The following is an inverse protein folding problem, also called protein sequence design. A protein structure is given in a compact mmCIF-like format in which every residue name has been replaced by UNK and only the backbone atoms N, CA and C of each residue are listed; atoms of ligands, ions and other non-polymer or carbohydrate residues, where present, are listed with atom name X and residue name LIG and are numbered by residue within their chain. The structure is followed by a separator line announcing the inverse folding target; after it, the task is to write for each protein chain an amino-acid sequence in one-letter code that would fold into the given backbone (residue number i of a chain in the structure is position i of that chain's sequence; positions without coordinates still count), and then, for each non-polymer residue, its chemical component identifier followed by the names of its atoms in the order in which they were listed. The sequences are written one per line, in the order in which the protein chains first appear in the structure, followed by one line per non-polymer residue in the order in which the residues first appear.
data_IF_325527358245
#
_entry.id   IF_325527358245
#
_cell.length_a   1.000
_cell.length_b   1.000
_cell.length_c   1.000
_cell.angle_alpha   90.00
_cell.angle_beta   90.00
_cell.angle_gamma   90.00
#
_symmetry.space_group_name_H-M   'P 1'
#
loop_
_entity.id
_entity.type
_entity.pdbx_description
1 polymer ?
#
# COMPACT_ATOMS: atom_id res chain seq x y z
N UNK A 1 -13.48 2.95 13.31
CA UNK A 1 -12.38 1.64 14.11
C UNK A 1 -10.99 2.64 14.45
N UNK A 2 -10.56 2.69 15.64
CA UNK A 2 -9.41 3.55 16.11
C UNK A 2 -8.86 2.85 16.76
N UNK A 3 -8.11 1.56 16.19
CA UNK A 3 -7.29 0.68 17.26
C UNK A 3 -5.73 1.69 18.08
N UNK A 4 -5.72 1.20 19.19
CA UNK A 4 -4.83 2.00 19.99
C UNK A 4 -3.21 1.78 19.77
N UNK A 5 -2.89 2.44 18.44
CA UNK A 5 -1.76 2.31 17.62
C UNK A 5 -0.75 3.09 18.07
N UNK A 6 0.77 2.62 18.64
CA UNK A 6 1.72 3.66 18.87
C UNK A 6 1.52 5.01 17.68
N UNK A 7 1.75 6.22 18.20
CA UNK A 7 0.61 7.37 17.49
C UNK A 7 2.15 7.11 16.50
N UNK A 8 3.36 7.42 16.15
CA UNK A 8 4.69 7.71 15.59
C UNK A 8 4.93 6.97 14.82
N UNK A 9 4.42 5.03 14.61
CA UNK A 9 4.71 4.22 13.65
C UNK A 9 3.88 4.27 13.02
N UNK A 10 2.29 5.08 13.25
CA UNK A 10 1.42 4.68 12.04
C UNK A 10 0.87 5.85 11.29
N UNK A 11 1.50 6.76 12.25
CA UNK A 11 0.77 8.56 11.65
C UNK A 11 2.06 8.94 10.69
N UNK A 12 1.84 8.76 9.84
CA UNK A 12 2.55 10.29 8.89
C UNK A 12 1.75 10.63 8.29
N UNK A 13 2.61 11.50 7.33
CA UNK A 13 1.38 12.76 6.78
C UNK A 13 1.28 11.59 5.00
N UNK A 14 -0.19 12.08 4.79
CA UNK A 14 -0.16 11.71 3.47
C UNK A 14 0.62 12.34 2.54
N UNK A 15 0.75 11.99 1.15
CA UNK A 15 1.41 12.92 0.03
C UNK A 15 0.53 13.01 -1.18
N UNK A 16 0.43 14.18 -1.57
CA UNK A 16 -0.23 14.21 -3.13
C UNK A 16 1.22 14.35 -4.19
N UNK A 17 0.60 13.70 -5.12
CA UNK A 17 1.85 14.30 -6.01
C UNK A 17 1.04 14.51 -7.52
N UNK A 18 1.09 15.38 -8.38
CA UNK A 18 0.39 15.60 -9.57
C UNK A 18 1.36 14.25 -10.65
N UNK A 19 0.66 13.10 -11.06
CA UNK A 19 1.09 12.04 -11.54
C UNK A 19 1.51 12.23 -13.21
N UNK A 20 -0.34 12.96 -13.79
CA UNK A 20 -0.04 13.17 -15.17
C UNK A 20 -1.01 14.44 -15.22
N UNK A 21 -0.66 15.07 -16.55
CA UNK A 21 -1.38 16.16 -16.89
C UNK A 21 -1.80 15.68 -18.33
N UNK A 22 -2.83 16.02 -18.61
CA UNK A 22 -3.59 15.91 -19.96
C UNK A 22 -4.31 16.94 -20.26
N UNK A 23 -4.31 17.53 -21.82
CA UNK A 23 -5.34 18.50 -22.18
C UNK A 23 -5.59 18.21 -23.38
N UNK A 24 -6.73 18.77 -23.78
CA UNK A 24 -6.77 18.65 -24.82
C UNK A 24 -7.12 20.21 -25.98
N UNK A 25 -6.79 20.54 -27.46
CA UNK A 25 -6.44 21.40 -28.18
C UNK A 25 -7.23 21.43 -29.55
N UNK A 26 -7.69 22.01 -30.11
CA UNK A 26 -8.07 21.90 -31.66
C UNK A 26 -6.94 22.02 -32.58
N UNK A 27 -5.31 22.60 -31.99
CA UNK A 27 -4.21 22.38 -32.61
C UNK A 27 -3.09 23.13 -31.92
N UNK A 28 -2.01 23.27 -32.44
CA UNK A 28 -0.62 23.65 -31.54
C UNK A 28 -0.87 25.55 -31.30
N UNK A 29 -1.47 25.79 -32.48
CA UNK A 29 -1.71 27.21 -32.23
C UNK A 29 -3.15 28.04 -31.65
N UNK A 30 -3.89 27.09 -31.05
CA UNK A 30 -5.30 27.35 -30.21
C UNK A 30 -4.73 27.03 -28.77
N UNK A 31 -5.88 27.61 -27.93
CA UNK A 31 -5.89 27.71 -26.46
C UNK A 31 -6.46 26.10 -26.14
N UNK A 32 -5.87 25.61 -25.25
CA UNK A 32 -6.72 24.57 -24.85
C UNK A 32 -7.88 24.89 -24.40
N UNK A 33 -8.87 23.53 -24.95
CA UNK A 33 -10.64 23.57 -24.18
C UNK A 33 -10.52 22.75 -23.25
N UNK A 34 -10.06 22.01 -23.10
CA UNK A 34 -9.92 21.33 -21.29
C UNK A 34 -8.36 20.83 -20.57
N UNK A 35 -8.37 21.12 -19.49
CA UNK A 35 -7.26 20.09 -18.95
C UNK A 35 -7.55 19.30 -17.54
N UNK A 36 -6.99 18.08 -17.89
CA UNK A 36 -6.90 17.11 -16.78
C UNK A 36 -5.89 17.24 -15.57
N UNK A 37 -5.53 16.88 -14.42
CA UNK A 37 -4.56 16.38 -13.69
C UNK A 37 -5.14 15.01 -12.72
N UNK A 38 -3.96 14.04 -12.82
CA UNK A 38 -4.29 13.01 -12.39
C UNK A 38 -3.33 13.12 -10.71
N UNK A 39 -4.01 12.82 -9.67
CA UNK A 39 -3.12 13.23 -8.63
C UNK A 39 -3.28 11.84 -7.92
N UNK A 40 -1.99 11.45 -7.37
CA UNK A 40 -1.62 10.00 -6.57
C UNK A 40 -1.13 10.83 -5.28
N UNK A 41 -2.49 10.15 -4.95
CA UNK A 41 -2.86 10.26 -3.29
C UNK A 41 -2.10 9.31 -2.04
N UNK A 42 -0.74 9.63 -1.60
CA UNK A 42 -0.27 7.93 -0.87
C UNK A 42 -1.67 8.40 0.30
N UNK A 43 -2.52 7.94 1.22
CA UNK A 43 -3.35 8.13 2.19
C UNK A 43 -2.59 7.59 3.65
N UNK A 44 -2.96 8.28 4.37
CA UNK A 44 -2.54 8.03 6.08
C UNK A 44 -3.87 7.31 6.35
N UNK A 45 -3.57 6.64 8.07
CA UNK A 45 -4.61 6.37 9.03
C UNK A 45 -5.52 7.08 8.86
N UNK A 46 -6.71 6.37 9.06
CA UNK A 46 -7.84 7.73 9.20
C UNK A 46 -8.42 8.49 8.19
N UNK A 47 -7.22 8.72 6.92
CA UNK A 47 -8.47 9.42 5.82
C UNK A 47 -9.33 8.21 5.20
N UNK A 48 -10.18 8.91 4.23
CA UNK A 48 -10.96 8.12 3.71
C UNK A 48 -10.78 9.36 2.07
N UNK A 49 -11.17 8.42 0.88
CA UNK A 49 -11.26 8.61 -0.16
C UNK A 49 -12.06 10.20 -0.43
N UNK A 50 -13.54 10.11 0.16
CA UNK A 50 -13.88 11.11 0.58
C UNK A 50 -13.12 12.76 1.15
N UNK A 51 -12.71 12.35 2.18
CA UNK A 51 -12.25 13.74 2.89
C UNK A 51 -10.24 14.30 1.63
N UNK A 52 -10.28 12.95 1.30
CA UNK A 52 -9.08 13.17 0.05
C UNK A 52 -9.69 14.11 -0.75
N UNK A 53 -11.20 13.80 -1.56
CA UNK A 53 -11.08 14.46 -2.70
C UNK A 53 -11.93 15.62 -2.01
N UNK A 54 -12.39 16.03 -1.06
CA UNK A 54 -13.04 17.50 -0.29
C UNK A 54 -11.81 18.24 0.15
N UNK A 55 -10.76 18.14 0.26
CA UNK A 55 -9.66 18.67 0.49
C UNK A 55 -9.50 19.33 -0.47
N UNK A 56 -8.96 18.40 -2.26
CA UNK A 56 -8.87 19.28 -3.42
C UNK A 56 -10.08 20.43 -4.14
N UNK A 57 -11.45 19.71 -3.59
CA UNK A 57 -12.70 20.36 -3.55
C UNK A 57 -12.57 22.12 -3.13
N UNK A 58 -12.38 21.49 -1.97
CA UNK A 58 -11.51 23.22 -0.82
C UNK A 58 -10.72 23.70 -1.01
N UNK A 59 -10.21 23.96 -2.08
CA UNK A 59 -8.98 24.59 -2.54
C UNK A 59 -9.43 25.86 -3.09
N UNK A 60 -9.06 27.04 -2.97
CA UNK A 60 -9.28 28.14 -3.21
C UNK A 60 -9.30 28.12 -4.76
N UNK A 61 -8.97 28.11 -5.21
CA UNK A 61 -8.63 27.46 -6.47
C UNK A 61 -9.47 26.96 -7.39
N UNK A 62 -10.23 25.65 -7.26
CA UNK A 62 -11.20 25.14 -7.04
C UNK A 62 -12.25 25.67 -6.84
N UNK A 63 -12.47 26.07 -5.56
CA UNK A 63 -14.25 27.26 -5.05
C UNK A 63 -13.93 28.46 -6.69
N UNK A 64 -13.37 28.95 -6.80
CA UNK A 64 -13.51 29.81 -7.37
C UNK A 64 -13.71 29.59 -9.10
N UNK A 65 -13.48 28.53 -9.59
CA UNK A 65 -14.15 28.12 -10.69
C UNK A 65 -15.70 27.40 -10.74
N UNK A 66 -15.64 26.87 -9.44
CA UNK A 66 -17.14 26.32 -9.17
C UNK A 66 -17.08 25.13 -10.55
N UNK A 67 -18.29 24.94 -10.88
CA UNK A 67 -18.66 24.07 -12.22
C UNK A 67 -17.89 23.36 -12.94
N UNK A 68 -17.15 24.53 -13.41
CA UNK A 68 -16.04 24.36 -14.43
C UNK A 68 -14.80 23.57 -13.93
N UNK A 69 -14.73 23.25 -12.82
CA UNK A 69 -14.00 22.53 -12.44
C UNK A 69 -14.95 20.88 -11.32
N UNK A 70 -14.36 19.63 -12.35
CA UNK A 70 -14.60 17.83 -11.77
C UNK A 70 -13.80 17.87 -10.56
N UNK A 71 -13.98 17.44 -9.60
CA UNK A 71 -12.94 16.42 -9.13
C UNK A 71 -13.93 14.81 -8.64
N UNK A 72 -13.05 14.18 -9.01
CA UNK A 72 -13.68 12.86 -9.11
C UNK A 72 -12.76 11.62 -8.25
N UNK A 73 -13.12 10.35 -8.30
CA UNK A 73 -11.88 9.46 -8.12
C UNK A 73 -11.92 8.97 -9.75
N UNK A 74 -10.29 8.41 -10.20
CA UNK A 74 -9.75 7.52 -11.04
C UNK A 74 -10.87 5.97 -10.81
N UNK A 75 -11.24 5.84 -12.51
CA UNK A 75 -11.43 4.47 -12.84
C UNK A 75 -10.95 3.74 -13.19
N UNK A 76 -9.94 2.92 -13.29
CA UNK A 76 -9.12 2.12 -14.13
C UNK A 76 -9.99 1.54 -14.62
N UNK A 77 -10.10 1.39 -15.75
CA UNK A 77 -10.95 0.84 -16.79
C UNK A 77 -10.13 -0.01 -18.65
N UNK A 78 -8.80 0.09 -18.33
CA UNK A 78 -7.97 -0.40 -19.25
C UNK A 78 -7.70 -2.03 -19.62
N UNK A 79 -8.36 -2.65 -20.54
CA UNK A 79 -7.80 -3.79 -20.94
C UNK A 79 -6.85 -4.61 -20.48
N UNK A 80 -7.02 -5.97 -20.10
CA UNK A 80 -6.23 -7.22 -19.80
C UNK A 80 -5.35 -7.40 -21.03
N UNK A 81 -4.42 -8.29 -21.46
CA UNK A 81 -3.85 -9.02 -22.22
C UNK A 81 -5.06 -9.28 -23.18
N UNK A 82 -6.32 -10.03 -22.30
CA UNK A 82 -6.74 -10.79 -23.24
C UNK A 82 -8.19 -9.93 -23.47
N UNK A 83 -8.35 -8.87 -23.32
CA UNK A 83 -9.19 -7.96 -24.05
C UNK A 83 -10.02 -7.47 -23.21
N UNK A 84 -10.20 -8.43 -21.70
CA UNK A 84 -11.36 -8.06 -20.89
C UNK A 84 -10.92 -6.77 -20.37
N UNK A 85 -11.91 -5.85 -20.00
CA UNK A 85 -11.92 -4.61 -19.14
C UNK A 85 -13.03 -4.70 -17.73
N UNK A 86 -12.22 -4.78 -16.84
CA UNK A 86 -12.72 -4.91 -15.46
C UNK A 86 -12.58 -3.48 -15.18
N UNK A 87 -13.70 -2.95 -15.07
CA UNK A 87 -13.68 -1.35 -14.41
C UNK A 87 -13.52 -1.34 -12.87
N UNK A 88 -12.49 -0.21 -12.11
CA UNK A 88 -11.93 -0.44 -10.73
C UNK A 88 -11.88 0.87 -10.13
N UNK A 89 -13.12 1.62 -9.02
CA UNK A 89 -12.45 2.44 -8.38
C UNK A 89 -10.33 2.49 -8.04
N UNK A 90 -9.71 3.30 -8.18
CA UNK A 90 -8.32 3.39 -7.83
C UNK A 90 -8.33 3.71 -6.57
N UNK A 91 -9.12 3.30 -5.69
CA UNK A 91 -9.32 3.55 -4.13
C UNK A 91 -8.78 2.56 -3.32
N UNK A 92 -7.73 2.48 -2.46
CA UNK A 92 -7.25 1.39 -1.96
C UNK A 92 -6.86 2.03 -0.16
N UNK A 93 -8.11 1.75 0.45
CA UNK A 93 -7.91 2.43 1.69
C UNK A 93 -7.14 1.90 2.42
N UNK A 94 -6.12 2.31 3.68
CA UNK A 94 -5.25 2.07 4.32
C UNK A 94 -6.11 1.27 5.47
N UNK A 95 -5.32 -0.02 5.43
CA UNK A 95 -5.43 -0.37 6.98
C UNK A 95 -4.40 -0.90 7.76
N UNK A 96 -5.00 -1.96 9.10
CA UNK A 96 -4.14 -1.58 10.23
C UNK A 96 -4.72 -3.14 10.78
N UNK A 97 -3.63 -3.68 11.26
CA UNK A 97 -3.74 -4.80 12.56
C UNK A 97 -2.72 -4.44 13.83
N UNK A 98 -3.57 -4.84 15.08
CA UNK A 98 -2.60 -4.86 15.87
C UNK A 98 -1.26 -5.78 15.84
N UNK A 99 -0.62 -5.50 17.01
CA UNK A 99 1.16 -6.58 16.72
C UNK A 99 0.55 -7.40 17.81
N UNK A 100 -0.44 -7.44 18.54
CA UNK A 100 -1.39 -8.72 19.95
C UNK A 100 -2.16 -9.22 19.11
N UNK A 101 -2.85 -8.80 18.14
CA UNK A 101 -3.76 -9.59 17.50
C UNK A 101 -3.14 -11.24 16.99
N UNK A 102 -4.02 -12.25 17.15
CA UNK A 102 -3.76 -13.82 16.74
C UNK A 102 -2.87 -13.78 15.61
N UNK A 103 -3.93 -13.58 14.46
CA UNK A 103 -2.49 -13.86 12.82
C UNK A 103 -1.45 -13.08 13.01
N UNK A 104 -0.78 -11.86 13.89
CA UNK A 104 0.33 -11.33 13.79
C UNK A 104 0.91 -12.03 15.02
N UNK A 105 0.45 -12.84 15.74
CA UNK A 105 1.32 -13.79 17.29
C UNK A 105 1.59 -14.92 16.49
N UNK A 106 0.43 -15.80 15.91
CA UNK A 106 1.26 -16.94 14.95
C UNK A 106 2.20 -16.51 13.86
N UNK A 107 2.27 -15.21 13.17
CA UNK A 107 3.58 -15.51 12.40
C UNK A 107 4.91 -15.43 13.06
N UNK A 108 4.79 -14.47 14.17
CA UNK A 108 5.52 -14.30 15.12
C UNK A 108 6.36 -15.53 15.40
N UNK A 109 5.20 -16.23 16.06
CA UNK A 109 5.78 -17.73 16.66
C UNK A 109 6.36 -18.93 15.96
N UNK A 110 5.80 -18.74 14.69
CA UNK A 110 6.12 -20.17 13.81
C UNK A 110 7.67 -19.26 13.19
N UNK A 111 7.83 -18.23 12.93
CA UNK A 111 9.07 -17.37 12.64
C UNK A 111 10.03 -17.81 13.73
N UNK A 112 9.66 -17.51 15.04
CA UNK A 112 10.71 -18.20 16.04
C UNK A 112 10.72 -19.06 16.53
N UNK A 113 9.91 -19.88 16.52
CA UNK A 113 9.79 -21.37 16.21
C UNK A 113 10.83 -21.82 15.27
N UNK A 114 10.86 -21.49 14.63
CA UNK A 114 11.89 -22.50 13.27
C UNK A 114 13.27 -21.78 13.02
N UNK A 115 13.72 -20.27 13.53
CA UNK A 115 14.73 -19.14 13.39
C UNK A 115 15.48 -19.19 15.01
N UNK A 116 14.50 -18.89 16.24
CA UNK A 116 15.18 -18.37 17.07
C UNK A 116 14.82 -16.39 17.19
N UNK A 117 15.62 -16.05 17.61
CA UNK A 117 16.04 -14.69 17.33
C UNK A 117 17.09 -14.73 16.70
N UNK A 118 17.43 -15.38 15.65
CA UNK A 118 18.45 -15.12 14.61
C UNK A 118 17.65 -14.93 13.03
N UNK A 119 17.99 -13.97 12.77
CA UNK A 119 17.79 -13.11 11.39
C UNK A 119 18.24 -14.25 10.12
N UNK A 120 17.53 -14.84 9.84
CA UNK A 120 17.85 -15.26 8.30
C UNK A 120 17.74 -14.80 7.32
N UNK A 121 18.41 -14.70 6.02
CA UNK A 121 18.32 -13.49 4.78
C UNK A 121 19.70 -13.60 4.76
N UNK A 122 19.39 -12.49 3.12
CA UNK A 122 20.71 -12.02 2.66
C UNK A 122 21.94 -11.00 3.47
N UNK A 123 23.45 -11.43 3.23
CA UNK A 123 24.10 -10.88 4.44
C UNK A 123 24.24 -9.66 3.74
N UNK A 124 24.15 -8.87 2.64
CA UNK A 124 23.97 -7.68 2.07
C UNK A 124 23.23 -6.92 2.64
N UNK A 125 22.14 -7.11 3.26
CA UNK A 125 21.36 -6.51 3.99
C UNK A 125 21.33 -6.16 5.52
N UNK A 126 21.95 -7.06 6.16
CA UNK A 126 22.55 -7.75 7.76
C UNK A 126 22.38 -6.13 8.42
N UNK A 127 22.66 -5.11 8.34
CA UNK A 127 22.68 -4.02 8.93
C UNK A 127 21.57 -2.97 9.18
N UNK A 128 20.89 -3.54 8.28
CA UNK A 128 19.29 -2.87 7.59
C UNK A 128 18.62 -3.68 8.32
N UNK A 129 18.56 -4.75 8.77
CA UNK A 129 17.79 -5.79 9.51
C UNK A 129 17.63 -6.04 10.96
N UNK A 130 16.78 -6.02 11.02
CA UNK A 130 16.81 -6.87 12.74
C UNK A 130 16.54 -8.51 12.94
N UNK A 131 17.17 -8.81 14.01
CA UNK A 131 17.88 -10.16 14.10
C UNK A 131 16.44 -11.22 14.14
N UNK A 132 15.41 -10.08 14.56
CA UNK A 132 14.07 -11.37 14.79
C UNK A 132 12.31 -10.67 13.25
N UNK A 133 11.33 -11.08 13.78
CA UNK A 133 10.68 -10.09 12.82
C UNK A 133 10.59 -8.95 13.90
N UNK A 134 9.79 -8.23 12.42
CA UNK A 134 9.32 -6.41 13.19
C UNK A 134 7.71 -7.05 12.48
N UNK A 135 7.26 -6.25 13.75
CA UNK A 135 5.75 -5.70 13.08
C UNK A 135 6.01 -4.16 13.40
N UNK A 136 5.91 -4.01 11.63
CA UNK A 136 5.85 -2.53 11.18
C UNK A 136 5.16 -2.78 9.99
N UNK A 137 5.40 -1.35 9.54
CA UNK A 137 4.31 -1.17 8.64
C UNK A 137 4.95 -0.77 7.04
N UNK A 138 4.09 -1.36 5.79
CA UNK A 138 4.36 -0.88 4.37
C UNK A 138 4.11 -0.08 4.29
N UNK A 139 4.76 0.79 2.61
CA UNK A 139 4.77 1.97 2.30
C UNK A 139 3.86 1.86 0.98
N UNK A 140 3.90 0.50 0.51
CA UNK A 140 3.19 -0.16 -0.65
C UNK A 140 1.68 -0.35 -0.75
N UNK A 141 0.82 -0.80 -1.41
CA UNK A 141 -0.15 -1.16 -2.06
C UNK A 141 -0.04 -2.43 -1.80
N UNK A 142 -1.12 -3.70 -1.47
CA UNK A 142 -1.19 -5.19 -1.46
C UNK A 142 -2.03 -5.70 -1.76
N UNK A 143 -2.74 -6.96 -1.53
CA UNK A 143 -3.73 -7.29 -1.26
C UNK A 143 -4.66 -7.48 -0.06
N UNK A 144 -3.82 -6.98 1.37
CA UNK A 144 -4.30 -6.68 2.12
C UNK A 144 -5.24 -5.72 2.51
N UNK A 145 -5.75 -4.59 1.22
CA UNK A 145 -6.08 -3.30 0.79
C UNK A 145 -7.78 -4.38 0.74
N UNK A 146 -7.87 -5.40 -0.12
CA UNK A 146 -8.81 -5.89 -0.99
C UNK A 146 -9.48 -6.71 0.48
N UNK A 147 -8.32 -7.64 1.53
CA UNK A 147 -8.47 -8.53 2.29
C UNK A 147 -8.95 -7.79 3.77
N UNK A 148 -8.40 -7.17 3.93
CA UNK A 148 -8.60 -6.13 5.65
C UNK A 148 -9.12 -4.93 5.63
N UNK A 149 -9.13 -4.13 4.23
CA UNK A 149 -9.36 -3.07 4.08
C UNK A 149 -10.48 -2.49 3.48
N UNK A 150 -10.90 -3.32 2.66
CA UNK A 150 -12.44 -3.30 2.01
C UNK A 150 -13.41 -4.40 2.70
N UNK A 151 -12.72 -5.48 3.63
CA UNK A 151 -13.96 -7.07 4.08
C UNK A 151 -13.33 -6.91 5.12
N UNK A 152 -12.49 -5.99 6.14
CA UNK A 152 -12.28 -6.34 7.36
C UNK A 152 -11.93 -8.13 7.87
N UNK A 153 -11.41 -8.53 6.60
CA UNK A 153 -10.92 -9.91 7.37
C UNK A 153 -8.79 -9.82 8.10
N UNK A 154 -8.74 -10.03 8.68
CA UNK A 154 -7.74 -9.97 9.20
C UNK A 154 -6.39 -10.60 8.47
N UNK A 155 -5.47 -9.52 8.59
CA UNK A 155 -4.64 -9.89 7.47
C UNK A 155 -3.09 -9.12 7.87
N UNK A 156 -2.14 -10.05 7.27
CA UNK A 156 -0.87 -9.32 7.30
C UNK A 156 0.01 -9.60 6.41
N UNK A 157 1.15 -8.51 6.32
CA UNK A 157 2.13 -9.48 5.65
C UNK A 157 3.67 -9.62 5.56
N UNK A 158 4.08 -11.26 4.57
CA UNK A 158 4.91 -11.40 5.05
C UNK A 158 5.25 -11.65 4.14
N UNK A 159 7.02 -11.33 3.64
CA UNK A 159 7.30 -12.14 2.24
C UNK A 159 8.96 -11.50 1.95
N UNK A 160 9.92 -12.62 0.92
CA UNK A 160 10.89 -12.66 1.06
C UNK A 160 11.43 -10.99 0.20
N UNK A 161 12.83 -11.19 0.51
CA UNK A 161 13.54 -9.89 -0.14
C UNK A 161 13.33 -8.60 1.25
N UNK A 162 14.07 -7.36 0.21
CA UNK A 162 13.96 -6.07 1.12
C UNK A 162 13.10 -4.86 1.02
N UNK A 163 12.28 -4.16 1.75
CA UNK A 163 11.31 -3.02 1.10
C UNK A 163 12.00 -2.04 0.24
N UNK A 164 13.28 -2.10 0.14
CA UNK A 164 13.72 -0.82 -0.62
C UNK A 164 14.63 -1.21 -1.77
N UNK A 165 14.56 -2.78 -2.68
CA UNK A 165 14.33 -3.47 -3.34
C UNK A 165 13.75 -2.79 -4.40
N UNK A 166 12.25 -2.47 -3.64
CA UNK A 166 10.63 -2.56 -4.45
C UNK A 166 10.73 -1.73 -5.32
N UNK A 167 10.72 -1.09 -6.81
CA UNK A 167 10.49 -0.74 -7.89
C UNK A 167 12.46 -0.15 -7.99
N UNK A 168 13.28 -0.38 -7.26
CA UNK A 168 14.15 -0.08 -7.71
C UNK A 168 15.01 -0.69 -8.94
N UNK A 169 16.22 0.16 -9.66
CA UNK A 169 16.98 -0.72 -10.72
C UNK A 169 17.27 -1.59 -10.44
N UNK A 170 17.13 -2.72 -11.13
CA UNK A 170 17.61 -4.22 -10.79
C UNK A 170 17.18 -4.81 -10.12
N UNK A 171 16.21 -4.89 -9.23
CA UNK A 171 15.28 -5.74 -8.35
C UNK A 171 15.48 -6.70 -8.35
N UNK A 172 15.92 -7.02 -7.04
CA UNK A 172 16.19 -8.75 -6.49
C UNK A 172 15.68 -9.13 -5.44
N UNK A 173 15.92 -10.47 -5.38
CA UNK A 173 15.28 -11.09 -4.58
C UNK A 173 16.13 -12.06 -3.81
N UNK A 174 16.31 -12.43 -2.73
CA UNK A 174 17.64 -13.33 -2.59
C UNK A 174 16.52 -14.67 -2.40
N UNK A 175 17.51 -16.10 -3.09
CA UNK A 175 17.09 -17.33 -2.80
C UNK A 175 16.50 -18.00 -1.30
N UNK A 176 17.45 -17.23 -0.55
CA UNK A 176 17.40 -18.26 0.85
C UNK A 176 16.27 -17.18 1.69
N UNK A 177 16.03 -16.24 1.23
CA UNK A 177 14.31 -15.22 1.82
C UNK A 177 13.54 -16.48 1.27
N UNK A 178 13.32 -16.58 0.05
CA UNK A 178 12.10 -17.31 -0.57
C UNK A 178 12.00 -19.48 0.15
N UNK A 179 13.46 -19.70 0.68
CA UNK A 179 13.29 -20.79 1.49
C UNK A 179 12.71 -20.62 2.90
N UNK A 180 13.25 -19.08 3.32
CA UNK A 180 12.90 -18.88 4.93
C UNK A 180 11.16 -18.41 4.72
N UNK A 181 10.58 -18.19 3.78
CA UNK A 181 9.72 -17.27 3.81
C UNK A 181 8.16 -18.83 3.67
N UNK A 182 8.89 -20.31 2.85
CA UNK A 182 8.12 -21.32 2.29
C UNK A 182 8.21 -22.10 3.62
N UNK A 183 9.31 -22.03 4.76
CA UNK A 183 9.49 -22.79 6.05
C UNK A 183 8.47 -21.95 7.00
N UNK A 184 8.36 -20.41 7.11
CA UNK A 184 7.21 -19.46 7.92
C UNK A 184 5.67 -19.91 7.58
N UNK A 185 6.02 -20.25 5.88
CA UNK A 185 4.19 -20.43 5.59
C UNK A 185 3.67 -21.78 5.95
N UNK A 186 4.55 -22.70 5.95
CA UNK A 186 4.08 -23.97 6.32
C UNK A 186 3.98 -24.40 7.90
N UNK A 187 4.94 -23.19 8.63
CA UNK A 187 4.43 -23.83 10.06
C UNK A 187 3.27 -22.95 10.68
N UNK A 188 3.08 -21.80 10.00
CA UNK A 188 2.23 -20.87 10.28
C UNK A 188 0.80 -21.83 10.86
N UNK A 189 0.19 -22.22 9.94
CA UNK A 189 -1.37 -22.74 10.19
C UNK A 189 -1.40 -23.76 11.84
N UNK A 190 -0.34 -24.07 11.87
CA UNK A 190 -0.35 -24.75 13.39
C UNK A 190 0.00 -24.16 14.19
N UNK A 191 1.02 -22.78 14.46
CA UNK A 191 0.83 -21.95 15.07
C UNK A 191 0.25 -20.98 15.44
N UNK A 192 -0.90 -21.16 14.75
CA UNK A 192 -2.53 -20.57 14.56
C UNK A 192 -3.64 -21.27 14.95
N UNK A 193 -3.36 -22.55 15.03
CA UNK A 193 -4.50 -23.11 16.08
C UNK A 193 -4.06 -23.18 17.04
N UNK A 194 -2.92 -23.48 18.05
CA UNK A 194 -3.01 -23.31 19.30
C UNK A 194 -2.96 -22.08 19.76
#
# INVERSE_FOLDING_TARGET
FNPDYEEARFHGRGTVTTSQIFYTSPSRCAVADSCAVSLDRRMTFGETWESCLDEIRNLPSVKKYGDDVVVSMYNYDRPSYTGCVYEIECYFPTWAIPKDHKVTKALEKAYTGLYGDQRIGAADTLEMRQARPLTDKWTFSTNGVSIMGRNGIPCIGFGPGAEAQAHAPNEMTWKQDLVTCAAVYAALPLSYAE
#
